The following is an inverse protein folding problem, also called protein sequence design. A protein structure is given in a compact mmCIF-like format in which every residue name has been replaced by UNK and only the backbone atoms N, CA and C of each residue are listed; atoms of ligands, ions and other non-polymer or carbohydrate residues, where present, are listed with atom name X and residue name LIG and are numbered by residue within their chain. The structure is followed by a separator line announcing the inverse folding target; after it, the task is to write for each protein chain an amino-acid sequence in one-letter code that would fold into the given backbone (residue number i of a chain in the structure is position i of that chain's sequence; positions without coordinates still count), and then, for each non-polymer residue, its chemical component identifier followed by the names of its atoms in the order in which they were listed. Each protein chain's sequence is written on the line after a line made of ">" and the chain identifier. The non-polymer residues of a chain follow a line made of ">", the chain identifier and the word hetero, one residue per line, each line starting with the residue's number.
data_IF_148824234637
#
_entry.id   IF_148824234637
#
_cell.length_a   1.000
_cell.length_b   1.000
_cell.length_c   1.000
_cell.angle_alpha   90.00
_cell.angle_beta   90.00
_cell.angle_gamma   90.00
#
_symmetry.space_group_name_H-M   'P 1'
#
loop_
_entity.id
_entity.type
_entity.pdbx_description
1 polymer ?
#
# COMPACT_ATOMS: atom_id res chain seq x y z
N UNK A 1 -22.77 82.67 38.07
CA UNK A 1 -23.81 83.52 37.37
C UNK A 1 -24.82 81.83 36.82
N UNK A 2 -25.79 81.60 37.10
CA UNK A 2 -27.13 82.21 36.52
C UNK A 2 -26.58 81.09 35.16
N UNK A 3 -27.33 80.05 33.96
CA UNK A 3 -28.29 79.19 34.04
C UNK A 3 -28.33 77.95 33.60
N UNK A 4 -29.31 77.28 33.22
CA UNK A 4 -30.78 77.05 33.66
C UNK A 4 -30.82 75.43 33.55
N UNK A 5 -32.26 75.30 34.30
CA UNK A 5 -32.45 74.12 34.10
C UNK A 5 -33.57 73.55 32.90
N UNK A 6 -33.46 72.62 32.40
CA UNK A 6 -34.25 72.41 31.61
C UNK A 6 -34.37 70.73 30.69
N UNK A 7 -35.41 69.83 30.69
CA UNK A 7 -35.58 68.66 30.56
C UNK A 7 -35.53 67.94 29.21
N UNK A 8 -35.37 66.41 28.92
CA UNK A 8 -36.25 65.62 28.12
C UNK A 8 -35.47 65.51 26.83
N UNK A 9 -35.35 63.76 26.42
CA UNK A 9 -36.11 63.04 24.93
C UNK A 9 -35.36 62.29 23.74
N UNK A 10 -34.45 61.14 23.96
CA UNK A 10 -34.67 60.57 23.03
C UNK A 10 -33.85 60.96 21.49
N UNK A 11 -32.55 60.12 21.18
CA UNK A 11 -32.77 58.91 19.90
C UNK A 11 -31.25 58.93 19.85
N UNK A 12 -30.75 57.29 20.00
CA UNK A 12 -29.86 56.68 19.80
C UNK A 12 -29.90 56.12 18.60
N UNK A 13 -28.96 57.04 17.74
CA UNK A 13 -28.53 56.39 16.22
C UNK A 13 -27.82 54.87 15.82
N UNK A 14 -29.05 53.82 15.22
CA UNK A 14 -27.92 52.66 15.07
C UNK A 14 -27.18 52.91 13.85
N UNK A 15 -25.55 52.60 14.06
CA UNK A 15 -25.02 52.91 12.56
C UNK A 15 -25.14 50.90 12.51
N UNK A 16 -25.13 51.18 11.13
CA UNK A 16 -25.06 49.54 10.41
C UNK A 16 -23.85 49.61 9.78
N UNK A 17 -22.69 48.49 10.20
CA UNK A 17 -21.78 48.21 9.49
C UNK A 17 -22.26 46.80 9.13
N UNK A 18 -22.19 46.72 7.75
CA UNK A 18 -22.35 45.75 6.98
C UNK A 18 -20.90 44.34 6.86
N UNK A 19 -20.92 43.61 7.62
CA UNK A 19 -19.62 42.63 7.59
C UNK A 19 -20.54 41.73 6.75
N UNK A 20 -19.82 41.13 5.62
CA UNK A 20 -20.04 40.49 4.84
C UNK A 20 -19.91 38.95 5.51
N UNK A 21 -20.58 38.37 6.47
CA UNK A 21 -20.10 36.92 6.87
C UNK A 21 -19.81 35.60 5.67
N UNK A 22 -18.58 35.19 5.24
CA UNK A 22 -18.15 33.86 4.76
C UNK A 22 -18.98 33.05 5.08
N UNK A 23 -20.46 32.61 4.43
CA UNK A 23 -21.25 31.45 4.76
C UNK A 23 -19.84 30.49 4.03
N UNK A 24 -19.71 29.50 5.58
CA UNK A 24 -19.02 28.40 5.47
C UNK A 24 -19.58 27.09 4.60
N UNK A 25 -19.19 26.55 3.63
CA UNK A 25 -20.13 25.63 2.81
C UNK A 25 -20.26 24.75 3.41
N UNK A 26 -21.52 24.53 3.75
CA UNK A 26 -22.56 23.48 4.35
C UNK A 26 -21.97 22.00 3.62
N UNK A 27 -21.38 20.90 4.09
CA UNK A 27 -21.13 19.64 3.26
C UNK A 27 -22.38 18.95 3.25
N UNK A 28 -22.51 18.00 2.45
CA UNK A 28 -24.29 17.59 2.20
C UNK A 28 -24.38 17.14 3.53
N UNK A 29 -25.97 17.50 3.59
CA UNK A 29 -26.93 17.19 4.65
C UNK A 29 -27.18 15.65 4.49
N UNK A 30 -26.68 14.67 5.57
CA UNK A 30 -26.87 13.26 5.86
C UNK A 30 -28.28 13.16 5.75
N UNK A 31 -29.17 12.58 4.50
CA UNK A 31 -30.32 12.79 4.22
C UNK A 31 -31.43 11.29 4.92
N UNK A 32 -31.90 11.20 5.69
CA UNK A 32 -32.83 10.32 5.89
C UNK A 32 -33.26 8.99 5.02
N UNK A 33 -32.94 9.19 4.18
CA UNK A 33 -32.86 8.15 2.89
C UNK A 33 -32.00 7.37 2.69
N UNK A 34 -30.61 7.31 3.76
CA UNK A 34 -29.63 6.69 3.56
C UNK A 34 -29.71 5.38 4.48
N UNK A 35 -30.49 5.31 5.52
CA UNK A 35 -30.83 3.99 5.87
C UNK A 35 -31.54 3.08 5.18
N UNK A 36 -33.01 3.64 4.41
CA UNK A 36 -33.68 2.47 3.28
C UNK A 36 -32.55 2.63 2.22
N UNK A 37 -31.45 3.23 1.83
CA UNK A 37 -30.91 2.36 0.80
C UNK A 37 -29.97 1.66 1.28
N UNK A 38 -29.46 1.81 1.86
CA UNK A 38 -28.50 1.10 2.56
C UNK A 38 -29.02 -0.73 2.75
N UNK A 39 -30.60 -0.57 3.69
CA UNK A 39 -31.01 -2.20 3.78
C UNK A 39 -31.43 -2.63 2.22
N UNK A 40 -31.77 -1.64 1.47
CA UNK A 40 -31.68 -2.16 -0.32
C UNK A 40 -30.66 -2.50 -0.54
N UNK A 41 -29.58 -1.90 -0.79
CA UNK A 41 -28.11 -2.56 -0.76
C UNK A 41 -27.94 -4.00 -0.63
N UNK A 42 -28.19 -3.94 0.80
CA UNK A 42 -27.45 -5.22 1.52
C UNK A 42 -28.74 -6.36 0.88
N UNK A 43 -29.56 -6.13 0.62
CA UNK A 43 -30.82 -7.21 -0.15
C UNK A 43 -30.18 -7.28 -1.46
N UNK A 44 -30.01 -6.72 -2.44
CA UNK A 44 -29.64 -6.58 -3.23
C UNK A 44 -28.18 -7.61 -3.63
N UNK A 45 -27.49 -7.50 -2.73
CA UNK A 45 -25.98 -8.07 -2.13
C UNK A 45 -26.45 -9.65 -2.12
N UNK A 46 -27.71 -9.63 -1.53
CA UNK A 46 -28.11 -11.15 -0.61
C UNK A 46 -28.44 -11.67 -1.78
N UNK A 47 -29.38 -11.43 -2.57
CA UNK A 47 -29.99 -12.02 -3.76
C UNK A 47 -29.32 -12.07 -5.24
N UNK A 48 -28.15 -11.86 -5.41
CA UNK A 48 -27.37 -11.52 -6.30
C UNK A 48 -27.09 -12.70 -7.07
N UNK A 49 -26.95 -12.92 -8.40
CA UNK A 49 -26.66 -14.02 -8.94
C UNK A 49 -25.93 -14.02 -10.07
N UNK A 50 -25.31 -14.63 -10.86
CA UNK A 50 -24.43 -14.69 -12.24
C UNK A 50 -25.05 -14.15 -13.18
N UNK A 51 -24.67 -13.21 -13.94
CA UNK A 51 -24.35 -11.84 -15.25
C UNK A 51 -25.34 -11.20 -14.18
N UNK A 52 -25.76 -10.32 -13.00
CA UNK A 52 -26.01 -9.84 -12.14
C UNK A 52 -25.27 -8.26 -12.35
N UNK A 53 -25.98 -7.04 -12.17
CA UNK A 53 -25.13 -5.81 -12.08
C UNK A 53 -25.60 -4.84 -11.28
N UNK A 54 -24.99 -4.62 -10.06
CA UNK A 54 -25.73 -4.20 -8.59
C UNK A 54 -25.19 -2.24 -9.17
N UNK A 55 -25.90 -1.48 -9.59
CA UNK A 55 -25.51 -0.39 -9.92
C UNK A 55 -25.89 0.53 -8.52
N UNK A 56 -24.89 1.37 -8.12
CA UNK A 56 -25.15 2.27 -7.09
C UNK A 56 -25.36 3.51 -7.68
N UNK A 57 -26.18 4.13 -7.15
CA UNK A 57 -26.16 5.60 -7.51
C UNK A 57 -24.95 6.49 -7.50
N UNK A 58 -25.20 7.90 -7.64
CA UNK A 58 -24.24 9.19 -7.27
C UNK A 58 -24.99 9.50 -5.75
N UNK A 59 -24.15 10.01 -4.60
CA UNK A 59 -24.53 10.34 -3.43
C UNK A 59 -23.44 9.35 -2.70
N UNK A 60 -23.08 9.86 -1.27
CA UNK A 60 -22.87 9.86 -0.25
C UNK A 60 -23.90 8.96 0.50
N UNK A 61 -23.67 7.76 0.91
CA UNK A 61 -24.39 6.19 1.14
C UNK A 61 -23.86 6.31 2.64
N UNK A 62 -24.28 5.49 3.82
CA UNK A 62 -23.73 5.32 5.40
C UNK A 62 -24.56 4.27 5.24
N UNK A 63 -23.47 3.73 6.13
CA UNK A 63 -23.32 2.65 6.47
C UNK A 63 -22.92 1.88 7.86
N UNK A 64 -23.87 1.43 8.59
CA UNK A 64 -23.03 0.82 10.39
C UNK A 64 -22.74 -0.74 10.33
N UNK A 65 -23.05 -1.12 9.32
CA UNK A 65 -22.94 -2.81 8.76
C UNK A 65 -21.64 -2.71 7.68
N UNK A 66 -20.87 -3.73 7.58
CA UNK A 66 -19.95 -4.41 6.35
C UNK A 66 -20.99 -5.09 5.27
N UNK A 67 -20.52 -4.51 4.36
CA UNK A 67 -21.53 -5.04 3.01
C UNK A 67 -20.80 -6.50 3.27
N UNK A 68 -21.98 -7.41 2.35
CA UNK A 68 -21.23 -9.03 2.17
C UNK A 68 -21.37 -9.33 0.66
N UNK A 69 -20.67 -9.46 -0.44
CA UNK A 69 -21.26 -10.39 -1.39
C UNK A 69 -20.75 -12.15 -1.69
N UNK A 70 -21.75 -13.21 -2.14
CA UNK A 70 -21.54 -14.36 -1.77
C UNK A 70 -21.74 -15.25 -3.00
N UNK A 71 -21.73 -14.44 -4.32
CA UNK A 71 -21.98 -15.10 -5.86
C UNK A 71 -20.73 -14.61 -7.25
N UNK A 72 -20.82 -15.66 -7.97
CA UNK A 72 -20.10 -15.44 -8.82
C UNK A 72 -20.39 -14.84 -10.05
N UNK A 73 -20.10 -14.31 -10.66
CA UNK A 73 -20.17 -13.28 -11.96
C UNK A 73 -21.09 -11.90 -11.69
N UNK A 74 -21.08 -11.68 -10.83
CA UNK A 74 -21.75 -10.36 -10.38
C UNK A 74 -20.89 -9.27 -10.66
N UNK A 75 -21.21 -7.71 -11.33
CA UNK A 75 -20.88 -6.77 -11.07
C UNK A 75 -21.39 -5.56 -9.98
N UNK A 76 -20.44 -4.96 -9.62
CA UNK A 76 -20.90 -3.76 -8.53
C UNK A 76 -20.64 -2.26 -9.40
N UNK A 77 -21.24 -1.61 -9.72
CA UNK A 77 -20.94 -0.29 -10.30
C UNK A 77 -21.37 1.10 -9.48
N UNK A 78 -20.46 1.96 -9.32
CA UNK A 78 -21.12 3.22 -9.58
C UNK A 78 -20.94 4.33 -10.02
N UNK A 79 -21.27 5.63 -9.81
CA UNK A 79 -21.75 6.54 -11.04
C UNK A 79 -19.87 7.39 -11.44
N UNK A 80 -19.12 6.87 -10.33
CA UNK A 80 -17.55 7.64 -10.79
C UNK A 80 -16.94 7.57 -9.34
N UNK A 81 -16.04 6.97 -9.44
CA UNK A 81 -15.00 7.47 -8.12
C UNK A 81 -15.84 8.42 -7.32
N UNK A 82 -15.44 9.56 -7.55
CA UNK A 82 -16.00 11.05 -6.90
C UNK A 82 -17.91 10.96 -6.64
N UNK A 83 -18.11 10.46 -6.92
CA UNK A 83 -19.73 10.68 -7.28
C UNK A 83 -20.41 9.52 -6.55
N UNK A 84 -19.69 8.43 -6.13
CA UNK A 84 -21.12 7.25 -5.37
C UNK A 84 -19.36 6.62 -4.17
N UNK A 85 -20.28 7.21 -3.02
CA UNK A 85 -19.37 7.15 -2.08
C UNK A 85 -19.96 5.78 -1.02
N UNK A 86 -19.43 5.12 -0.53
CA UNK A 86 -20.22 4.00 0.49
C UNK A 86 -19.24 4.57 1.97
N UNK A 87 -20.09 4.98 2.61
CA UNK A 87 -19.27 5.96 4.21
C UNK A 87 -19.63 4.43 4.86
N UNK A 88 -18.58 4.18 5.57
CA UNK A 88 -18.60 3.12 7.27
C UNK A 88 -18.20 4.10 8.62
N UNK A 89 -18.14 5.33 8.03
CA UNK A 89 -18.04 6.47 9.56
C UNK A 89 -18.82 5.76 11.06
N UNK A 90 -18.24 5.37 11.44
CA UNK A 90 -19.32 4.99 13.07
C UNK A 90 -19.23 3.31 12.63
N UNK A 91 -19.34 2.67 11.62
CA UNK A 91 -19.31 1.69 11.69
C UNK A 91 -19.59 0.70 13.03
N UNK A 92 -20.90 0.13 13.63
CA UNK A 92 -21.03 -0.71 14.86
C UNK A 92 -20.76 -2.08 14.62
N UNK A 93 -20.71 -2.75 13.35
CA UNK A 93 -20.26 -4.25 13.08
C UNK A 93 -19.82 -4.44 11.96
N UNK A 94 -19.78 -5.63 12.19
CA UNK A 94 -17.90 -6.11 10.82
C UNK A 94 -16.78 -5.35 11.24
N UNK A 95 -15.95 -5.59 10.36
CA UNK A 95 -14.70 -4.71 10.07
C UNK A 95 -14.40 -4.10 8.81
N UNK A 96 -15.05 -5.29 7.87
CA UNK A 96 -14.97 -4.60 6.17
C UNK A 96 -15.73 -3.94 6.07
N UNK A 97 -15.43 -2.87 4.94
CA UNK A 97 -16.25 -1.67 4.33
C UNK A 97 -17.12 -3.01 3.68
N UNK A 98 -16.51 -3.66 2.14
CA UNK A 98 -17.34 -4.73 1.65
C UNK A 98 -16.03 -6.24 1.17
N UNK A 99 -16.81 -7.30 1.71
CA UNK A 99 -16.46 -8.27 1.65
C UNK A 99 -16.91 -9.12 0.40
N UNK A 100 -16.37 -10.20 -0.40
CA UNK A 100 -16.53 -10.56 -1.55
C UNK A 100 -15.53 -11.80 -1.53
N UNK A 101 -17.04 -12.84 -1.63
CA UNK A 101 -16.46 -14.16 -2.04
C UNK A 101 -17.38 -14.37 -3.61
N UNK A 102 -16.71 -14.78 -4.14
CA UNK A 102 -17.43 -15.10 -5.55
C UNK A 102 -15.80 -14.17 -7.09
N UNK A 103 -16.40 -15.90 -7.84
CA UNK A 103 -15.11 -15.97 -9.53
C UNK A 103 -16.38 -15.12 -10.06
N UNK A 104 -15.18 -14.54 -10.98
CA UNK A 104 -15.62 -13.56 -12.26
C UNK A 104 -16.42 -12.10 -11.70
N UNK A 105 -15.82 -11.91 -10.99
CA UNK A 105 -16.24 -10.04 -9.73
C UNK A 105 -15.90 -9.30 -10.40
N UNK A 106 -16.31 -8.20 -10.73
CA UNK A 106 -15.85 -7.12 -11.14
C UNK A 106 -16.71 -5.75 -10.36
N UNK A 107 -15.66 -4.89 -9.71
CA UNK A 107 -15.87 -3.66 -8.74
C UNK A 107 -15.73 -2.55 -9.64
N UNK A 108 -16.38 -1.74 -10.04
CA UNK A 108 -15.72 -0.26 -10.56
C UNK A 108 -16.51 0.71 -10.25
N UNK A 109 -15.80 2.39 -10.38
CA UNK A 109 -16.06 3.23 -10.52
C UNK A 109 -17.14 3.79 -8.91
N UNK A 110 -16.48 3.98 -7.81
CA UNK A 110 -16.96 4.21 -6.23
C UNK A 110 -15.92 4.06 -5.50
N UNK A 111 -16.18 5.04 -4.36
CA UNK A 111 -15.47 4.97 -3.17
C UNK A 111 -15.73 3.98 -1.63
N UNK A 112 -14.90 3.77 -1.05
CA UNK A 112 -15.25 3.14 0.08
C UNK A 112 -14.33 4.06 1.25
N UNK A 113 -15.33 4.47 2.34
CA UNK A 113 -14.59 5.66 3.51
C UNK A 113 -14.55 4.67 4.78
N UNK A 114 -13.64 5.16 5.63
CA UNK A 114 -13.36 5.17 6.79
C UNK A 114 -14.84 3.83 7.56
N UNK A 115 -14.02 2.36 7.03
CA UNK A 115 -14.16 1.09 7.65
C UNK A 115 -13.29 0.98 8.47
N UNK A 116 -14.06 0.11 9.52
CA UNK A 116 -13.47 -0.03 10.69
C UNK A 116 -12.27 -0.85 10.60
N UNK A 117 -12.40 -2.22 9.95
CA UNK A 117 -11.27 -2.58 9.05
C UNK A 117 -10.84 -2.64 8.15
N UNK A 118 -10.69 -3.57 7.41
CA UNK A 118 -10.35 -3.34 5.81
C UNK A 118 -11.28 -2.77 4.90
N UNK A 119 -10.65 -1.82 3.72
CA UNK A 119 -11.95 -1.42 2.78
C UNK A 119 -12.55 -2.11 1.96
N UNK A 120 -11.83 -2.80 1.04
CA UNK A 120 -12.16 -4.19 -0.11
C UNK A 120 -12.03 -5.37 -0.02
N UNK A 121 -12.39 -6.20 0.36
CA UNK A 121 -11.81 -7.66 1.35
C UNK A 121 -12.80 -8.35 -0.50
N UNK A 122 -11.54 -9.10 -1.09
CA UNK A 122 -11.99 -10.14 -2.04
C UNK A 122 -10.95 -11.06 -1.43
N UNK A 123 -11.77 -12.38 -1.25
CA UNK A 123 -10.68 -13.66 -0.44
C UNK A 123 -11.54 -15.09 -1.04
N UNK A 124 -10.56 -16.26 -1.60
CA UNK A 124 -10.76 -17.41 -2.13
C UNK A 124 -11.77 -16.88 -3.52
N UNK A 125 -11.11 -16.34 -4.35
CA UNK A 125 -11.94 -15.84 -5.63
C UNK A 125 -11.06 -15.95 -7.24
N UNK A 126 -11.52 -16.23 -7.94
CA UNK A 126 -10.68 -16.11 -9.53
C UNK A 126 -11.36 -15.01 -10.68
N UNK A 127 -10.65 -14.45 -11.35
CA UNK A 127 -10.69 -13.81 -12.32
C UNK A 127 -11.47 -12.86 -11.77
N UNK A 128 -10.55 -11.39 -11.12
CA UNK A 128 -11.09 -10.35 -10.40
C UNK A 128 -10.88 -8.96 -10.88
N UNK A 129 -11.77 -8.44 -11.09
CA UNK A 129 -11.38 -6.82 -11.81
C UNK A 129 -11.92 -5.84 -10.66
N UNK A 130 -10.70 -5.27 -10.23
CA UNK A 130 -11.32 -3.74 -9.03
C UNK A 130 -10.64 -2.49 -10.38
N UNK A 131 -11.63 -1.58 -10.95
CA UNK A 131 -11.27 -0.83 -11.17
C UNK A 131 -11.65 0.86 -11.05
N UNK A 132 -11.16 1.74 -10.80
CA UNK A 132 -11.99 3.25 -10.65
C UNK A 132 -12.35 3.42 -9.05
N UNK A 133 -11.55 2.33 -8.08
CA UNK A 133 -12.07 2.37 -7.09
C UNK A 133 -11.12 3.16 -6.43
N UNK A 134 -11.80 4.22 -5.27
CA UNK A 134 -11.00 4.74 -3.93
C UNK A 134 -11.51 4.36 -2.65
N UNK A 135 -9.87 3.60 -2.03
CA UNK A 135 -10.38 3.53 -0.72
C UNK A 135 -9.57 4.26 0.56
N UNK A 136 -10.38 5.12 0.93
CA UNK A 136 -9.64 6.23 1.84
C UNK A 136 -10.40 5.95 3.59
N UNK A 137 -9.65 6.49 4.48
CA UNK A 137 -9.53 6.67 6.18
C UNK A 137 -9.41 8.21 5.77
N UNK A 138 -10.71 9.57 6.16
CA UNK A 138 -10.75 10.74 5.67
C UNK A 138 -10.05 11.35 7.08
N UNK A 139 -9.67 10.64 8.11
CA UNK A 139 -8.92 11.10 9.23
C UNK A 139 -7.79 11.13 9.42
N UNK A 140 -7.03 10.66 8.05
CA UNK A 140 -5.60 10.67 7.63
C UNK A 140 -4.74 9.50 8.48
N UNK A 141 -3.72 9.17 8.20
CA UNK A 141 -3.07 8.09 9.08
C UNK A 141 -2.89 7.58 10.39
N UNK A 142 -3.31 6.61 10.95
CA UNK A 142 -3.67 6.36 12.08
C UNK A 142 -3.89 4.82 12.16
N UNK A 143 -3.63 4.63 13.58
CA UNK A 143 -3.10 3.07 13.80
C UNK A 143 -4.33 2.24 14.04
N UNK A 144 -5.38 2.92 13.87
CA UNK A 144 -6.62 2.86 13.68
C UNK A 144 -7.74 2.36 13.40
N UNK A 145 -7.14 3.13 11.91
CA UNK A 145 -7.60 2.81 10.36
C UNK A 145 -7.86 1.55 10.44
N UNK A 146 -8.37 0.42 9.09
CA UNK A 146 -8.31 -0.75 8.55
C UNK A 146 -6.91 -1.14 7.68
N UNK A 147 -6.40 -2.34 8.37
CA UNK A 147 -5.12 -2.88 7.81
C UNK A 147 -5.08 -2.13 6.24
N UNK A 148 -5.96 -3.02 5.40
CA UNK A 148 -6.11 -3.10 4.16
C UNK A 148 -6.66 -2.29 3.59
N UNK A 149 -6.57 -1.18 2.64
CA UNK A 149 -7.66 -0.59 2.04
C UNK A 149 -7.86 -1.39 0.40
N UNK A 150 -7.67 -1.83 -0.05
CA UNK A 150 -7.75 -3.17 -1.06
C UNK A 150 -6.83 -4.73 -1.00
N UNK A 151 -7.40 -5.52 -1.08
CA UNK A 151 -7.48 -6.84 -0.14
C UNK A 151 -8.01 -7.69 -0.86
N UNK A 152 -7.88 -8.22 -2.53
CA UNK A 152 -7.70 -9.68 -2.44
C UNK A 152 -6.61 -10.57 -2.40
N UNK A 153 -6.97 -11.96 -1.56
CA UNK A 153 -6.27 -12.52 -0.90
C UNK A 153 -6.80 -14.38 -1.30
N UNK A 154 -5.67 -15.08 -1.39
CA UNK A 154 -5.95 -16.36 -1.89
C UNK A 154 -6.67 -16.51 -3.50
N UNK A 155 -6.39 -15.44 -4.45
CA UNK A 155 -7.48 -15.03 -5.44
C UNK A 155 -6.10 -15.50 -6.63
N UNK A 156 -7.03 -15.73 -7.69
CA UNK A 156 -6.49 -16.11 -8.49
C UNK A 156 -6.88 -14.81 -10.07
N UNK A 157 -5.62 -14.66 -11.15
CA UNK A 157 -6.09 -13.92 -12.18
C UNK A 157 -6.79 -12.05 -11.58
N UNK A 158 -6.31 -11.79 -11.01
CA UNK A 158 -6.93 -10.43 -10.59
C UNK A 158 -5.92 -9.32 -11.55
N UNK A 159 -6.90 -8.39 -12.16
CA UNK A 159 -6.63 -7.20 -12.38
C UNK A 159 -6.77 -5.84 -11.36
N UNK A 160 -6.45 -5.17 -11.11
CA UNK A 160 -6.25 -3.87 -10.20
C UNK A 160 -5.91 -2.92 -11.10
N UNK A 161 -6.69 -2.00 -11.50
CA UNK A 161 -6.35 -0.70 -12.32
C UNK A 161 -6.89 0.92 -12.15
N UNK A 162 -6.09 2.13 -12.19
CA UNK A 162 -6.56 3.35 -12.61
C UNK A 162 -7.47 3.61 -10.85
N UNK A 163 -7.21 2.99 -9.63
CA UNK A 163 -7.30 2.93 -8.13
C UNK A 163 -6.58 3.45 -7.40
N UNK A 164 -7.31 4.01 -6.40
CA UNK A 164 -6.85 4.97 -5.28
C UNK A 164 -6.67 4.02 -3.86
N UNK A 165 -5.39 4.43 -2.97
CA UNK A 165 -5.91 3.81 -1.67
C UNK A 165 -5.13 4.64 -0.67
N UNK A 166 -5.74 5.17 0.22
CA UNK A 166 -5.15 6.52 0.95
C UNK A 166 -5.37 6.06 2.54
N UNK A 167 -4.55 5.79 3.36
CA UNK A 167 -4.47 5.96 5.40
C UNK A 167 -4.92 4.87 5.75
N UNK A 168 -4.53 3.04 5.03
CA UNK A 168 -4.59 2.00 5.03
C UNK A 168 -3.34 2.04 6.44
N UNK A 169 -3.67 1.39 7.65
CA UNK A 169 -2.53 1.05 8.93
C UNK A 169 -1.65 0.02 8.33
N UNK A 170 -1.51 -0.63 7.41
CA UNK A 170 -1.51 -1.52 6.75
C UNK A 170 -0.93 -1.71 5.33
N UNK A 171 -0.91 -2.50 4.31
CA UNK A 171 -0.94 -1.84 3.19
C UNK A 171 -2.42 -1.15 2.32
N UNK A 172 -1.94 -0.03 1.30
CA UNK A 172 -3.19 1.33 0.48
C UNK A 172 -3.51 -0.05 -0.51
N UNK A 173 -2.52 -1.29 -1.05
CA UNK A 173 -3.07 -1.75 -2.38
C UNK A 173 -2.32 -3.02 -1.92
N UNK A 174 -3.11 -3.82 -1.02
CA UNK A 174 -2.43 -5.35 -1.19
C UNK A 174 -2.85 -6.23 -1.58
N UNK A 175 -1.83 -7.29 -1.93
CA UNK A 175 -1.86 -8.66 -2.63
C UNK A 175 -1.51 -9.85 -1.94
N UNK A 176 -2.35 -11.08 -1.74
CA UNK A 176 -1.78 -11.87 -0.71
C UNK A 176 -1.84 -13.12 -1.50
N UNK A 177 -1.14 -14.29 -1.32
CA UNK A 177 -0.87 -15.56 -1.58
C UNK A 177 -2.09 -15.98 -2.63
N UNK A 178 -1.65 -15.04 -3.87
CA UNK A 178 -2.07 -15.01 -4.98
C UNK A 178 -1.42 -15.49 -6.09
N UNK A 179 -2.17 -15.36 -7.32
CA UNK A 179 -1.39 -16.08 -8.45
C UNK A 179 -2.14 -15.82 -9.76
N UNK A 180 -1.32 -14.58 -10.79
CA UNK A 180 -1.20 -14.30 -12.00
C UNK A 180 -2.02 -12.58 -11.95
N UNK A 181 -1.31 -11.62 -11.42
CA UNK A 181 -1.95 -10.65 -10.40
C UNK A 181 -1.36 -9.57 -11.46
N UNK A 182 -2.35 -8.22 -11.59
CA UNK A 182 -2.13 -7.15 -12.60
C UNK A 182 -2.16 -5.78 -11.71
N UNK A 183 -1.20 -5.00 -10.87
CA UNK A 183 -1.42 -3.63 -10.34
C UNK A 183 -1.08 -2.66 -11.14
N UNK A 184 -1.92 -1.59 -11.99
CA UNK A 184 -1.35 -0.83 -12.58
C UNK A 184 -2.25 0.73 -12.82
N UNK A 185 -1.54 1.63 -13.15
CA UNK A 185 -2.22 3.06 -13.13
C UNK A 185 -3.02 3.18 -11.92
N UNK A 186 -2.72 3.26 -10.77
CA UNK A 186 -3.00 3.37 -9.60
C UNK A 186 -2.09 4.47 -8.48
N UNK A 187 -2.43 4.63 -7.32
CA UNK A 187 -1.91 5.24 -6.43
C UNK A 187 -2.39 5.08 -5.04
N UNK A 188 -1.11 4.80 -4.36
CA UNK A 188 -1.19 4.40 -2.85
C UNK A 188 -0.46 5.63 -2.25
N UNK A 189 -1.25 6.18 -1.50
CA UNK A 189 -0.30 7.76 -0.18
C UNK A 189 -0.59 7.56 0.98
N UNK A 190 0.26 7.65 1.89
CA UNK A 190 -0.56 7.68 3.48
C UNK A 190 -0.37 6.55 3.82
N UNK A 191 -0.37 4.78 3.68
CA UNK A 191 -0.03 4.23 4.40
C UNK A 191 1.07 3.84 4.83
N UNK A 192 0.94 2.86 5.63
CA UNK A 192 2.13 1.97 5.93
C UNK A 192 2.90 1.33 4.55
N UNK A 193 2.40 0.40 4.21
CA UNK A 193 3.03 -0.14 2.68
C UNK A 193 1.74 0.61 1.88
N UNK A 194 2.88 1.18 0.30
CA UNK A 194 2.04 1.65 -0.44
C UNK A 194 1.52 0.94 -1.14
N UNK A 195 2.12 -0.34 -1.83
CA UNK A 195 1.48 -1.06 -2.76
C UNK A 195 2.74 -2.21 -1.94
N UNK A 196 1.44 -3.71 -1.67
CA UNK A 196 2.55 -5.09 -1.25
C UNK A 196 1.93 -5.85 -2.27
N UNK A 197 2.71 -6.53 -2.66
CA UNK A 197 2.53 -7.94 -3.31
C UNK A 197 3.21 -8.92 -1.95
N UNK A 198 2.58 -9.37 -1.18
CA UNK A 198 2.77 -10.48 -0.08
C UNK A 198 2.44 -11.94 -0.69
N UNK A 199 3.13 -13.11 -0.37
CA UNK A 199 3.26 -14.35 -0.96
C UNK A 199 2.54 -14.87 -1.84
N UNK A 200 2.83 -14.05 -3.78
CA UNK A 200 2.29 -13.67 -4.14
C UNK A 200 2.72 -14.08 -5.60
N UNK A 201 2.16 -15.21 -6.77
CA UNK A 201 3.19 -15.76 -8.18
C UNK A 201 3.23 -14.64 -9.32
N UNK A 202 3.78 -14.87 -9.67
CA UNK A 202 3.38 -13.67 -11.30
C UNK A 202 2.81 -12.92 -11.44
N UNK A 203 3.16 -12.06 -10.61
CA UNK A 203 2.65 -10.31 -10.63
C UNK A 203 3.86 -9.21 -11.61
N UNK A 204 2.81 -8.13 -12.18
CA UNK A 204 3.04 -7.05 -12.58
C UNK A 204 2.93 -6.10 -12.08
N UNK A 205 3.26 -5.28 -11.16
CA UNK A 205 3.01 -3.44 -10.91
C UNK A 205 3.81 -3.18 -11.60
N UNK A 206 2.86 -2.14 -12.53
CA UNK A 206 3.17 -1.13 -13.10
C UNK A 206 2.85 0.30 -13.13
N UNK A 207 3.35 1.50 -13.53
CA UNK A 207 2.61 2.95 -13.67
C UNK A 207 2.24 3.23 -12.85
N UNK A 208 2.25 3.09 -11.62
CA UNK A 208 1.74 3.24 -10.11
C UNK A 208 2.30 4.67 -9.68
N UNK A 209 1.45 5.16 -9.32
CA UNK A 209 2.11 6.16 -7.60
C UNK A 209 2.52 5.33 -6.49
N UNK A 210 3.60 5.65 -6.08
CA UNK A 210 3.69 5.10 -4.20
C UNK A 210 4.14 6.58 -3.67
N UNK A 211 3.47 7.30 -3.29
CA UNK A 211 4.28 8.33 -2.24
C UNK A 211 3.89 8.69 -0.91
N UNK A 212 4.63 9.54 -0.12
CA UNK A 212 4.21 9.93 1.06
C UNK A 212 3.84 8.59 2.00
N UNK A 213 4.14 7.59 1.71
CA UNK A 213 3.69 6.14 2.74
C UNK A 213 4.78 5.98 3.71
N UNK A 214 5.21 5.17 4.54
CA UNK A 214 6.46 4.08 5.37
C UNK A 214 7.10 3.65 4.59
N UNK A 215 6.57 2.98 3.64
CA UNK A 215 7.77 2.16 2.27
C UNK A 215 6.71 1.92 1.10
N UNK A 216 7.21 2.53 0.18
CA UNK A 216 6.81 2.52 -1.40
C UNK A 216 6.03 1.26 -1.84
N UNK A 217 6.83 0.69 -2.49
CA UNK A 217 6.18 -1.04 -2.82
C UNK A 217 7.21 -1.75 -2.14
N UNK A 218 5.97 -2.78 -1.63
CA UNK A 218 6.71 -4.24 -0.72
C UNK A 218 6.13 -5.24 -1.81
N UNK A 219 7.63 -6.50 -1.86
CA UNK A 219 7.58 -7.26 -2.57
C UNK A 219 7.82 -8.61 -1.76
N UNK A 220 6.56 -9.37 -0.70
CA UNK A 220 6.88 -10.01 0.22
C UNK A 220 6.82 -11.40 0.40
N UNK A 221 8.14 -12.00 1.18
CA UNK A 221 7.36 -13.19 1.31
C UNK A 221 7.47 -13.02 3.18
N UNK A 222 6.42 -14.30 3.43
CA UNK A 222 6.21 -14.30 4.94
C UNK A 222 6.26 -15.84 5.26
N UNK A 223 6.63 -16.11 6.43
CA UNK A 223 6.15 -17.59 6.88
C UNK A 223 5.29 -18.19 7.43
N UNK A 224 4.74 -18.93 7.37
CA UNK A 224 3.58 -19.31 8.36
C UNK A 224 2.04 -19.48 6.96
N UNK A 225 2.51 -18.85 5.88
CA UNK A 225 0.98 -18.63 4.99
C UNK A 225 1.03 -19.72 3.64
N UNK A 226 -0.04 -20.27 3.39
CA UNK A 226 -0.49 -21.07 2.23
C UNK A 226 0.73 -21.60 0.84
N UNK A 227 1.26 -20.27 0.84
CA UNK A 227 2.38 -20.55 -0.36
C UNK A 227 3.70 -19.38 -0.51
N UNK A 228 4.13 -19.34 -1.16
CA UNK A 228 5.12 -18.47 -1.26
C UNK A 228 4.94 -18.11 -2.73
N UNK A 229 5.65 -16.79 -2.75
CA UNK A 229 5.94 -15.72 -3.95
C UNK A 229 7.00 -16.17 -4.55
N UNK A 230 6.84 -15.88 -6.16
CA UNK A 230 8.19 -15.59 -6.76
C UNK A 230 7.60 -15.12 -8.12
N UNK A 231 8.63 -14.56 -8.98
CA UNK A 231 8.24 -14.39 -10.25
C UNK A 231 7.33 -13.08 -10.48
N UNK A 232 8.03 -11.93 -10.30
CA UNK A 232 7.41 -10.54 -9.61
C UNK A 232 8.04 -9.63 -10.49
N UNK A 233 7.11 -8.77 -11.41
CA UNK A 233 8.07 -7.41 -11.95
C UNK A 233 7.27 -6.04 -11.10
N UNK A 234 8.37 -5.20 -11.42
CA UNK A 234 8.41 -3.87 -10.99
C UNK A 234 8.65 -2.89 -11.85
N UNK A 235 7.86 -2.35 -12.21
CA UNK A 235 8.43 -1.20 -13.27
C UNK A 235 7.06 -0.40 -14.03
N UNK A 236 8.22 0.86 -14.32
CA UNK A 236 7.38 2.18 -14.67
C UNK A 236 6.97 2.58 -13.34
N UNK A 237 7.12 2.41 -12.25
CA UNK A 237 6.70 2.96 -11.10
C UNK A 237 7.02 4.43 -10.70
N UNK A 238 6.32 5.21 -9.97
CA UNK A 238 6.89 6.44 -9.28
C UNK A 238 6.37 6.27 -8.16
N UNK A 239 8.47 5.81 -7.09
CA UNK A 239 8.32 5.48 -5.67
C UNK A 239 8.91 6.48 -5.01
N UNK A 240 7.99 7.85 -5.04
CA UNK A 240 8.67 9.12 -4.19
C UNK A 240 8.12 9.78 -2.90
N UNK A 241 9.48 9.94 -2.37
CA UNK A 241 9.41 9.99 -0.84
C UNK A 241 8.48 9.68 0.35
N UNK A 242 8.34 8.38 0.08
CA UNK A 242 7.43 7.78 1.28
C UNK A 242 8.35 7.56 2.56
N UNK A 243 8.05 8.71 3.43
CA UNK A 243 8.81 9.35 4.07
C UNK A 243 8.08 9.27 5.46
N UNK A 244 6.89 9.07 5.44
CA UNK A 244 5.62 9.18 6.64
C UNK A 244 5.95 7.72 7.56
N UNK A 245 5.98 8.65 8.81
CA UNK A 245 6.51 7.86 9.90
C UNK A 245 5.55 6.21 10.28
N UNK A 246 6.07 5.30 10.35
CA UNK A 246 5.63 3.88 10.30
C UNK A 246 4.24 3.76 11.73
N UNK A 247 3.30 3.72 11.14
CA UNK A 247 1.91 3.64 11.82
C UNK A 247 1.39 2.50 11.94
N UNK A 248 2.16 1.31 11.46
CA UNK A 248 1.69 -0.07 11.56
C UNK A 248 1.49 -0.83 13.18
N UNK A 249 0.61 -1.78 12.88
CA UNK A 249 0.03 -2.13 14.47
C UNK A 249 1.29 -2.92 14.48
N UNK A 250 2.16 -3.01 16.03
CA UNK A 250 3.07 -3.76 16.41
C UNK A 250 3.07 -4.72 16.78
N UNK A 251 4.08 -5.50 16.48
CA UNK A 251 4.17 -7.19 15.80
C UNK A 251 3.97 -7.64 14.31
N UNK A 252 2.89 -7.10 13.76
CA UNK A 252 3.08 -7.21 12.25
C UNK A 252 3.86 -6.59 11.25
N UNK A 253 4.37 -7.63 10.52
CA UNK A 253 5.48 -7.40 9.82
C UNK A 253 5.63 -6.01 9.42
N UNK A 254 5.12 -5.41 8.71
CA UNK A 254 5.48 -4.21 8.06
C UNK A 254 5.53 -2.89 9.11
N UNK A 255 5.14 -3.47 10.33
CA UNK A 255 5.56 -2.58 11.39
C UNK A 255 7.06 -2.58 11.67
N UNK A 256 7.62 -3.64 10.72
CA UNK A 256 9.32 -3.52 10.95
C UNK A 256 9.79 -2.42 9.96
N UNK A 257 9.23 -2.20 8.33
CA UNK A 257 9.70 -1.22 7.54
C UNK A 257 10.01 0.25 8.15
N UNK A 258 11.39 0.54 7.77
CA UNK A 258 12.15 1.76 8.15
C UNK A 258 11.17 2.90 7.12
N UNK A 259 10.76 3.84 7.60
CA UNK A 259 9.79 5.35 7.67
C UNK A 259 11.09 5.93 6.31
N UNK A 260 10.71 5.82 5.07
CA UNK A 260 11.95 6.54 3.82
C UNK A 260 12.73 5.26 2.92
N UNK A 261 11.29 4.26 3.23
CA UNK A 261 11.65 2.69 2.00
C UNK A 261 10.81 3.40 0.77
N UNK A 262 12.16 2.98 -0.14
CA UNK A 262 11.23 3.31 -1.82
C UNK A 262 10.75 1.68 -2.06
N UNK A 263 11.80 1.36 -2.57
CA UNK A 263 11.25 -0.24 -2.89
C UNK A 263 11.87 -1.42 -2.06
N UNK A 264 10.98 -2.02 -1.25
CA UNK A 264 11.55 -3.24 -0.76
C UNK A 264 11.02 -4.75 -1.11
N UNK A 265 12.06 -5.42 -0.97
CA UNK A 265 12.03 -6.93 -1.12
C UNK A 265 12.16 -7.64 -0.12
N UNK A 266 11.41 -8.63 0.53
CA UNK A 266 11.50 -9.46 1.15
C UNK A 266 11.54 -10.83 1.38
N UNK A 267 12.46 -11.49 1.22
CA UNK A 267 12.40 -13.21 1.22
C UNK A 267 11.58 -13.93 -0.04
N UNK A 268 12.06 -13.08 -0.81
CA UNK A 268 11.28 -13.38 -2.10
C UNK A 268 11.94 -13.38 -3.99
N UNK A 269 11.59 -14.03 -4.41
CA UNK A 269 12.59 -14.75 -5.37
C UNK A 269 11.94 -14.35 -6.80
N UNK A 270 12.97 -14.61 -8.23
CA UNK A 270 12.71 -14.34 -9.40
C UNK A 270 12.00 -12.81 -9.45
N UNK A 271 12.75 -11.65 -9.02
CA UNK A 271 12.33 -10.10 -8.64
C UNK A 271 12.85 -8.98 -10.03
N UNK A 272 12.07 -8.51 -10.74
CA UNK A 272 13.01 -7.83 -12.16
C UNK A 272 12.18 -6.84 -11.52
N UNK A 273 13.21 -5.55 -10.69
CA UNK A 273 12.76 -4.16 -10.84
C UNK A 273 13.65 -2.90 -11.92
N UNK A 274 12.66 -2.54 -12.91
CA UNK A 274 13.18 -1.63 -13.90
C UNK A 274 12.46 -0.51 -14.47
N UNK A 275 13.16 0.62 -14.76
CA UNK A 275 12.65 1.35 -15.69
C UNK A 275 11.93 2.44 -14.88
N UNK A 276 11.78 2.27 -13.06
CA UNK A 276 11.11 3.41 -12.31
C UNK A 276 11.95 4.42 -11.94
N UNK A 277 10.98 5.47 -11.71
CA UNK A 277 11.17 6.96 -11.18
C UNK A 277 11.61 6.39 -8.89
N UNK A 278 12.19 6.57 -8.71
CA UNK A 278 12.48 6.54 -7.52
C UNK A 278 13.19 7.35 -6.42
N UNK A 279 12.51 7.62 -5.97
CA UNK A 279 13.54 8.65 -5.21
C UNK A 279 13.00 9.67 -4.10
N UNK A 280 14.50 10.17 -3.39
CA UNK A 280 13.78 11.16 -1.98
C UNK A 280 13.36 10.14 -0.63
N UNK A 281 13.41 8.94 -0.80
CA UNK A 281 13.42 8.13 0.30
C UNK A 281 14.64 8.18 1.04
N UNK A 282 14.06 8.47 2.45
CA UNK A 282 14.91 9.14 3.26
C UNK A 282 15.57 8.03 4.21
N UNK A 283 15.30 6.67 3.75
CA UNK A 283 16.31 5.43 4.71
C UNK A 283 17.18 4.85 3.14
N UNK A 284 16.36 4.80 2.11
CA UNK A 284 17.27 4.20 0.82
C UNK A 284 15.94 3.98 -0.29
N UNK A 285 16.49 3.76 -1.26
CA UNK A 285 15.65 3.76 -3.05
C UNK A 285 15.41 2.36 -2.87
N UNK A 286 16.13 0.69 -2.28
CA UNK A 286 15.62 -0.11 -2.65
C UNK A 286 16.18 -0.43 -1.01
N UNK A 287 15.33 -1.78 -1.10
CA UNK A 287 16.22 -2.40 0.22
C UNK A 287 15.90 -3.96 -0.69
N UNK A 288 16.92 -4.79 0.12
CA UNK A 288 17.23 -6.35 -0.08
C UNK A 288 17.13 -7.03 0.95
N UNK A 289 15.93 -7.80 1.70
CA UNK A 289 15.99 -8.00 2.94
C UNK A 289 15.86 -10.02 3.17
N UNK A 290 15.99 -10.38 3.75
CA UNK A 290 15.59 -11.64 4.65
C UNK A 290 14.48 -11.07 5.77
N UNK A 291 13.56 -12.21 6.15
CA UNK A 291 12.45 -11.91 7.43
C UNK A 291 13.77 -11.75 8.50
N UNK A 292 14.53 -12.80 8.74
CA UNK A 292 15.56 -12.56 9.52
C UNK A 292 15.66 -11.19 10.45
N UNK A 293 15.31 -10.29 9.17
CA UNK A 293 15.46 -8.47 9.74
C UNK A 293 14.66 -8.06 9.90
N UNK A 294 13.73 -8.03 9.82
CA UNK A 294 12.03 -7.80 10.19
C UNK A 294 11.45 -7.70 11.36
N UNK A 295 12.02 -8.32 12.61
CA UNK A 295 11.69 -9.03 13.71
C UNK A 295 10.39 -9.78 14.03
N UNK A 296 10.78 -10.02 12.99
CA UNK A 296 8.89 -11.53 13.08
C UNK A 296 9.43 -12.97 13.76
N UNK A 297 9.02 -12.93 14.70
CA UNK A 297 9.89 -14.14 15.98
C UNK A 297 9.19 -15.61 15.40
N UNK A 298 8.09 -15.65 14.99
CA UNK A 298 7.76 -16.74 14.13
C UNK A 298 8.48 -17.57 12.89
N UNK A 299 9.22 -16.95 12.26
CA UNK A 299 9.88 -17.18 11.72
C UNK A 299 10.79 -18.70 11.64
N UNK A 300 10.96 -18.80 12.77
CA UNK A 300 11.53 -19.79 12.91
C UNK A 300 10.62 -21.44 13.38
N UNK A 301 9.32 -20.77 12.85
CA UNK A 301 7.97 -22.37 12.57
C UNK A 301 7.57 -22.89 11.64
N UNK A 302 8.43 -22.08 10.67
CA UNK A 302 7.88 -23.00 9.46
C UNK A 302 8.82 -23.60 8.41
N UNK A 303 9.30 -24.90 8.56
CA UNK A 303 10.24 -25.52 8.54
C UNK A 303 10.42 -26.00 6.49
N UNK A 304 9.19 -25.15 5.85
CA UNK A 304 9.28 -25.16 4.28
C UNK A 304 9.77 -24.13 3.97
N UNK A 305 9.50 -22.75 4.81
CA UNK A 305 10.05 -21.40 4.00
C UNK A 305 11.07 -21.13 3.35
N UNK A 306 11.94 -20.58 2.55
CA UNK A 306 12.65 -19.79 2.26
C UNK A 306 12.84 -18.36 2.92
N UNK A 307 13.80 -18.45 3.64
CA UNK A 307 13.85 -17.06 4.50
C UNK A 307 14.82 -15.54 3.47
N UNK A 308 15.61 -16.44 2.14
CA UNK A 308 16.44 -15.72 1.14
C UNK A 308 15.92 -15.18 -0.10
N UNK A 309 16.23 -13.47 -0.02
CA UNK A 309 16.02 -13.11 -1.26
C UNK A 309 16.79 -13.49 -2.46
N UNK A 310 16.28 -14.14 -3.31
CA UNK A 310 17.19 -14.93 -4.70
C UNK A 310 16.99 -14.40 -5.91
N UNK A 311 17.55 -14.29 -7.01
CA UNK A 311 17.66 -14.11 -8.46
C UNK A 311 16.71 -12.93 -8.46
N UNK A 312 17.37 -11.92 -7.75
CA UNK A 312 16.93 -10.36 -7.80
C UNK A 312 17.24 -9.76 -9.09
N UNK A 313 17.13 -9.05 -9.88
CA UNK A 313 17.66 -8.21 -11.12
C UNK A 313 17.24 -6.66 -10.64
N UNK A 314 17.73 -5.64 -10.39
CA UNK A 314 17.84 -3.99 -10.86
C UNK A 314 18.08 -3.57 -11.35
N UNK A 315 17.66 -3.35 -12.71
CA UNK A 315 17.87 -2.32 -13.80
C UNK A 315 17.61 -1.32 -14.07
N UNK A 316 18.05 -0.42 -14.82
CA UNK A 316 17.41 0.98 -15.72
C UNK A 316 16.65 2.19 -14.96
N UNK A 317 16.39 1.47 -13.26
CA UNK A 317 15.99 2.39 -13.00
C UNK A 317 16.27 4.19 -12.77
N UNK A 318 15.20 5.02 -12.93
CA UNK A 318 15.92 6.46 -12.81
C UNK A 318 15.67 6.78 -11.06
N UNK A 319 16.99 6.71 -10.42
CA UNK A 319 17.61 6.91 -8.91
C UNK A 319 18.32 7.97 -8.79
N UNK A 320 17.32 8.76 -7.59
CA UNK A 320 18.18 9.78 -7.28
C UNK A 320 17.58 10.03 -5.98
N UNK A 321 18.70 11.39 -5.19
CA UNK A 321 18.35 11.56 -3.71
C UNK A 321 18.04 10.29 -2.59
N UNK A 322 17.41 10.64 -1.42
CA UNK A 322 16.93 9.74 -0.26
C UNK A 322 18.39 9.58 0.48
N UNK A 323 18.35 7.94 1.53
CA UNK A 323 19.35 8.01 2.12
C UNK A 323 20.28 8.67 2.93
N UNK A 324 19.40 9.79 3.01
CA UNK A 324 20.17 11.24 3.99
C UNK A 324 19.62 11.02 5.78
N UNK A 325 18.73 10.54 5.68
CA UNK A 325 17.73 10.22 7.23
C UNK A 325 17.14 9.22 7.74
N UNK A 326 18.02 7.77 7.43
CA UNK A 326 17.19 7.10 7.61
C UNK A 326 16.31 6.58 9.40
N UNK A 327 15.80 5.59 9.10
CA UNK A 327 14.89 5.68 10.36
C UNK A 327 15.62 4.28 11.19
N UNK A 328 15.28 4.16 12.74
CA UNK A 328 15.55 3.17 13.10
C UNK A 328 17.29 3.80 13.80
N UNK A 329 18.03 3.29 15.50
CA UNK A 329 18.92 3.81 15.41
C UNK A 329 19.86 3.20 14.51
N UNK A 330 19.85 1.47 14.45
CA UNK A 330 20.95 0.72 13.86
C UNK A 330 21.15 1.10 12.38
N UNK A 331 19.99 1.69 11.51
CA UNK A 331 20.48 2.17 10.29
C UNK A 331 21.24 3.44 10.68
N UNK A 332 20.97 4.67 11.36
CA UNK A 332 21.69 5.62 11.36
C UNK A 332 23.00 5.46 12.17
N UNK A 333 23.10 4.41 12.52
CA UNK A 333 24.78 4.17 12.97
C UNK A 333 25.33 3.92 12.27
N UNK A 334 24.70 2.63 11.23
CA UNK A 334 25.37 1.80 10.20
C UNK A 334 25.81 3.19 8.79
N UNK A 335 24.87 4.08 8.76
CA UNK A 335 25.24 5.43 7.71
C UNK A 335 26.22 6.15 8.79
N UNK A 336 26.31 6.96 9.63
CA UNK A 336 27.88 7.56 10.41
C UNK A 336 28.50 6.11 9.95
N UNK A 337 28.51 5.49 10.62
CA UNK A 337 29.70 4.60 10.47
C UNK A 337 30.38 4.58 9.47
N UNK A 338 29.55 3.91 8.14
CA UNK A 338 29.92 3.96 6.73
C UNK A 338 30.36 5.20 5.80
N UNK A 339 29.24 6.10 6.02
CA UNK A 339 29.59 7.19 5.30
C UNK A 339 29.67 8.49 5.64
N UNK A 340 30.14 8.81 6.83
CA UNK A 340 29.55 10.11 7.80
C UNK A 340 28.71 10.62 8.39
N UNK A 341 28.68 11.52 8.61
CA UNK A 341 27.17 12.28 9.60
C UNK A 341 26.80 12.81 8.45
N UNK A 342 27.30 13.68 7.15
CA UNK A 342 26.65 14.40 5.95
C UNK A 342 26.51 13.47 4.70
N UNK A 343 27.13 12.12 4.96
CA UNK A 343 27.04 11.36 3.62
C UNK A 343 25.97 10.62 3.75
N UNK A 344 25.11 9.74 2.67
CA UNK A 344 23.82 9.59 2.48
C UNK A 344 24.12 7.53 2.07
N UNK A 345 23.16 7.21 2.22
CA UNK A 345 23.56 5.67 1.86
C UNK A 345 23.19 5.51 0.35
N UNK A 346 23.81 4.80 -0.26
CA UNK A 346 23.33 4.44 -1.49
C UNK A 346 22.06 4.22 -1.80
N UNK A 347 21.77 4.03 -3.14
CA UNK A 347 20.49 3.54 -3.83
C UNK A 347 19.81 1.99 -3.63
N UNK A 348 21.01 1.34 -2.62
CA UNK A 348 20.52 0.06 -2.51
C UNK A 348 21.06 -0.56 -0.91
N UNK A 349 19.95 -0.60 0.02
CA UNK A 349 20.85 -1.39 1.48
C UNK A 349 20.47 -2.99 1.26
N UNK A 350 21.17 -3.73 1.52
CA UNK A 350 20.86 -5.60 1.82
C UNK A 350 21.38 -5.74 3.23
N UNK A 351 20.57 -6.64 3.29
CA UNK A 351 20.91 -7.00 5.07
C UNK A 351 21.93 -8.06 4.92
N UNK A 352 22.43 -8.42 3.57
CA UNK A 352 23.79 -9.92 3.83
C UNK A 352 23.06 -10.82 4.28
N UNK A 353 21.95 -11.45 4.35
CA UNK A 353 21.26 -12.81 4.54
C UNK A 353 21.38 -13.71 2.63
N UNK A 354 21.91 -14.54 2.84
CA UNK A 354 21.49 -15.29 1.82
C UNK A 354 21.48 -17.12 2.04
N UNK A 355 21.30 -17.68 1.34
CA UNK A 355 21.12 -19.19 1.33
C UNK A 355 22.83 -19.94 0.75
N UNK A 356 23.87 -19.83 1.96
CA UNK A 356 24.94 -20.48 1.83
C UNK A 356 24.85 -21.95 1.29
N UNK A 357 24.27 -22.60 0.80
CA UNK A 357 24.16 -24.16 0.23
C UNK A 357 23.28 -23.78 -0.71
N UNK A 358 22.40 -22.50 -1.40
CA UNK A 358 22.33 -23.13 -2.48
C UNK A 358 23.10 -23.39 -4.01
N UNK A 359 22.73 -24.43 -4.91
CA UNK A 359 23.08 -24.89 -5.88
C UNK A 359 22.51 -24.53 -7.48
N UNK A 360 23.24 -24.33 -8.30
CA UNK A 360 22.50 -24.38 -9.20
C UNK A 360 23.02 -25.26 -10.85
N UNK A 361 22.42 -26.06 -11.53
CA UNK A 361 23.39 -26.98 -12.04
C UNK A 361 24.38 -27.91 -11.50
N UNK A 362 24.37 -28.01 -10.04
CA UNK A 362 25.57 -28.53 -9.61
C UNK A 362 26.32 -27.61 -9.14
N UNK A 363 26.63 -26.39 -9.20
CA UNK A 363 27.60 -25.53 -8.74
C UNK A 363 26.73 -24.58 -7.26
N UNK A 364 27.64 -24.36 -6.91
CA UNK A 364 27.22 -23.72 -5.51
C UNK A 364 27.12 -22.03 -6.01
N UNK A 365 26.24 -21.50 -5.94
CA UNK A 365 25.77 -20.04 -6.34
C UNK A 365 25.62 -19.45 -5.32
N UNK A 366 25.85 -18.00 -5.07
CA UNK A 366 25.37 -17.05 -4.38
C UNK A 366 23.85 -16.73 -4.58
N UNK A 367 23.61 -15.49 -4.03
CA UNK A 367 21.78 -15.13 -3.93
C UNK A 367 21.72 -14.55 -5.50
N UNK A 368 22.21 -14.25 -6.45
CA UNK A 368 22.15 -13.77 -7.40
C UNK A 368 21.41 -12.26 -7.68
N UNK A 369 21.72 -11.51 -6.65
CA UNK A 369 21.44 -10.14 -6.84
C UNK A 369 22.42 -9.14 -7.64
N UNK A 370 21.93 -8.97 -8.82
CA UNK A 370 22.49 -8.19 -10.17
C UNK A 370 21.84 -7.05 -10.03
N UNK A 371 22.78 -5.83 -9.87
CA UNK A 371 22.55 -4.41 -9.85
C UNK A 371 23.14 -3.22 -11.38
N UNK A 372 22.45 -3.14 -12.17
CA UNK A 372 23.02 -2.21 -12.88
C UNK A 372 22.00 -0.72 -12.70
N UNK A 373 23.09 0.22 -13.11
CA UNK A 373 22.34 1.83 -12.91
C UNK A 373 22.31 2.46 -11.59
N UNK A 374 22.75 1.29 -10.79
CA UNK A 374 22.52 1.97 -8.92
C UNK A 374 23.92 2.83 -8.62
N UNK A 375 24.00 3.57 -8.02
CA UNK A 375 25.35 4.79 -7.10
C UNK A 375 25.98 3.27 -6.34
N UNK A 376 25.60 2.59 -6.44
CA UNK A 376 26.57 1.90 -5.18
C UNK A 376 25.09 0.87 -4.61
N UNK A 377 26.30 -0.30 -3.70
CA UNK A 377 24.95 -0.87 -2.23
C UNK A 377 25.64 -0.89 -1.31
N UNK A 378 24.91 -0.68 0.21
CA UNK A 378 25.67 -1.20 1.49
C UNK A 378 25.30 -2.42 1.63
N UNK A 379 25.75 -3.49 2.09
CA UNK A 379 25.91 -5.04 2.74
C UNK A 379 26.12 -4.50 4.53
N UNK A 380 24.99 -4.86 5.08
CA UNK A 380 24.94 -4.04 6.13
C UNK A 380 25.58 -5.40 7.62
N UNK A 381 25.96 -6.26 6.76
CA UNK A 381 26.01 -7.56 7.94
C UNK A 381 25.32 -7.81 8.50
N UNK A 382 23.75 -8.56 8.17
CA UNK A 382 22.96 -8.65 9.18
C UNK A 382 23.68 -10.38 10.06
N UNK A 383 24.24 -11.35 8.78
CA UNK A 383 24.71 -12.24 9.37
C UNK A 383 25.61 -12.62 10.53
N UNK A 384 26.71 -10.93 10.29
CA UNK A 384 27.81 -11.15 11.31
C UNK A 384 27.53 -10.04 12.76
N UNK A 385 25.96 -9.83 12.95
CA UNK A 385 25.32 -9.03 13.72
C UNK A 385 25.94 -7.51 13.43
N UNK A 386 26.17 -6.70 12.31
CA UNK A 386 25.92 -5.60 11.78
C UNK A 386 27.51 -5.14 12.05
N UNK A 387 28.52 -6.12 12.08
CA UNK A 387 29.77 -5.78 12.58
C UNK A 387 31.22 -5.65 11.20
N UNK A 388 30.65 -6.11 10.47
CA UNK A 388 31.71 -5.76 9.34
C UNK A 388 30.87 -5.29 8.45
N UNK A 389 29.78 -4.39 8.14
CA UNK A 389 29.29 -3.51 7.20
C UNK A 389 30.16 -3.35 5.88
N UNK A 390 29.82 -3.84 4.21
CA UNK A 390 30.55 -3.54 3.26
C UNK A 390 30.04 -2.46 2.52
N UNK A 391 30.75 -2.06 1.61
CA UNK A 391 30.92 -1.07 0.21
C UNK A 391 30.84 -1.53 -1.25
N UNK A 392 31.57 -3.24 -0.59
CA UNK A 392 31.87 -3.92 -2.67
C UNK A 392 31.23 -4.09 -3.34
N UNK A 393 30.66 -3.34 -4.28
CA UNK A 393 29.21 -3.81 -5.35
C UNK A 393 30.13 -4.98 -6.29
N UNK A 394 30.81 -5.00 -6.37
CA UNK A 394 31.14 -6.30 -7.40
C UNK A 394 30.99 -7.99 -7.27
N UNK A 395 30.35 -8.15 -6.12
CA UNK A 395 29.53 -9.27 -6.11
C UNK A 395 27.91 -8.96 -6.68
N UNK A 396 28.03 -8.13 -7.12
CA UNK A 396 26.77 -7.29 -7.79
C UNK A 396 26.53 -7.33 -9.19
N UNK A 397 27.89 -7.16 -9.62
CA UNK A 397 27.83 -6.66 -10.94
C UNK A 397 28.11 -8.26 -11.70
N UNK A 398 26.58 -8.44 -12.28
CA UNK A 398 26.26 -9.41 -12.98
C UNK A 398 24.86 -9.35 -13.60
N UNK A 399 24.13 -9.83 -14.78
CA UNK A 399 23.02 -9.80 -15.32
C UNK A 399 22.09 -10.92 -14.93
N UNK A 400 20.79 -10.97 -15.00
CA UNK A 400 19.64 -12.18 -14.96
C UNK A 400 18.77 -11.86 -15.74
N UNK A 401 18.12 -13.47 -16.72
CA UNK A 401 17.23 -13.43 -17.87
C UNK A 401 16.08 -12.40 -16.95
N UNK A 402 15.75 -11.60 -18.27
CA UNK A 402 14.43 -10.87 -17.78
C UNK A 402 12.94 -11.90 -17.83
N UNK A 403 12.06 -11.58 -16.88
CA UNK A 403 11.12 -11.95 -16.78
C UNK A 403 10.53 -12.21 -18.01
N UNK A 404 9.02 -13.12 -18.01
CA UNK A 404 8.22 -13.23 -18.83
C UNK A 404 6.71 -12.19 -18.29
N UNK A 405 6.15 -11.57 -19.46
CA UNK A 405 5.31 -10.61 -18.93
C UNK A 405 4.02 -11.56 -18.27
N UNK A 406 3.72 -10.94 -17.33
CA UNK A 406 2.48 -11.30 -16.83
C UNK A 406 0.77 -11.58 -17.99
N UNK A 407 0.19 -12.51 -17.88
CA UNK A 407 -1.04 -12.67 -19.11
C UNK A 407 -1.40 -13.20 -17.90
N UNK A 408 -3.29 -12.52 -17.93
CA UNK A 408 -4.55 -12.83 -17.32
C UNK A 408 -4.60 -13.72 -17.55
N UNK A 409 -4.65 -14.13 -19.21
CA UNK A 409 -5.58 -14.67 -19.96
C UNK A 409 -6.68 -14.64 -20.28
N UNK A 410 -6.99 -13.73 -20.63
CA UNK A 410 -8.76 -12.50 -20.50
C UNK A 410 -8.11 -12.53 -22.32
N UNK A 411 -9.32 -13.00 -22.83
CA UNK A 411 -9.32 -12.52 -24.31
C UNK A 411 -10.02 -11.15 -24.84
#
# INVERSE_FOLDING_TARGET
>A
MQRSITLAIAATLSVLAAGCQKQAAQGPEVAAADGAFAATLQERLLDAKPGDVIDIPAGKHQFERSLSLRADGVTIRGAGMDKTVLSFKGQKAGAEGLLVNGDNFTIENLTIEDSKGDGLKISESEHITIRGIKVQWTGGPSTKNGAYGIYPVLTKNVLIENTISIGASDAGIYVGQSDGVIVRNSRAEQNVAGIEVENTRNADVYDNVATGNTGGILVFNMPGLSQQGANIRVFNNKVIANNHANFGAKGTPVASVPAGSGIVINSNDDIEVFDNEVRDNATTNIIISSVYSTGYKDSSASPNFDPYPERIYVHNNTLSGGGDSPDGFDLKALKVAMYGLTGNFPDVLWDGYYNKERMVDGVKTGPQICLRNVNGVVNADGPGGYKNPSKDAKPFDCELPRLPAIDLKRG
#
